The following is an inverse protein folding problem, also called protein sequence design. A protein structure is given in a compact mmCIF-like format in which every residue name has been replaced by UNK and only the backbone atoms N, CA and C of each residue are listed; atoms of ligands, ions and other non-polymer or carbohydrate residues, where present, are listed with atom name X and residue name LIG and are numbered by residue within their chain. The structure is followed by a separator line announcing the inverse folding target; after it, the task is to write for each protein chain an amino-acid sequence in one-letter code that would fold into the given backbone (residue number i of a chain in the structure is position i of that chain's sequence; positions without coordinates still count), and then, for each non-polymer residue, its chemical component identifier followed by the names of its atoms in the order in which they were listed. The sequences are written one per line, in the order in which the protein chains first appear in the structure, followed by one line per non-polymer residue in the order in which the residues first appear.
data_IF_744136011824
#
_entry.id   IF_744136011824
#
_cell.length_a   1.000
_cell.length_b   1.000
_cell.length_c   1.000
_cell.angle_alpha   90.00
_cell.angle_beta   90.00
_cell.angle_gamma   90.00
#
_symmetry.space_group_name_H-M   'P 1'
#
loop_
_entity.id
_entity.type
_entity.pdbx_description
1 polymer ?
#
# COMPACT_ATOMS: atom_id res chain seq x y z
N UNK A 1 -33.82 -15.54 8.17
CA UNK A 1 -32.49 -14.92 8.45
C UNK A 1 -31.50 -14.88 7.24
N UNK A 2 -31.64 -14.35 6.36
CA UNK A 2 -30.55 -14.39 5.42
C UNK A 2 -29.34 -14.37 5.67
N UNK A 3 -28.43 -15.41 5.63
CA UNK A 3 -27.34 -15.47 6.21
C UNK A 3 -25.97 -14.65 5.30
N UNK A 4 -26.48 -14.46 3.88
CA UNK A 4 -25.58 -13.95 3.05
C UNK A 4 -25.42 -11.94 3.09
N UNK A 5 -26.59 -11.60 3.75
CA UNK A 5 -26.92 -10.81 4.29
C UNK A 5 -25.64 -9.97 5.36
N UNK A 6 -25.64 -10.85 6.54
CA UNK A 6 -24.79 -11.08 7.67
C UNK A 6 -23.10 -11.21 7.09
N UNK A 7 -22.81 -12.24 5.92
CA UNK A 7 -21.31 -12.34 5.56
C UNK A 7 -21.13 -11.26 4.88
N UNK A 8 -21.81 -10.64 3.79
CA UNK A 8 -21.01 -9.43 3.28
C UNK A 8 -21.58 -8.04 3.89
N UNK A 9 -22.17 -7.99 5.46
CA UNK A 9 -22.18 -7.07 6.19
C UNK A 9 -21.70 -6.75 7.33
N UNK A 10 -20.90 -7.91 7.97
CA UNK A 10 -20.18 -7.86 9.02
C UNK A 10 -19.03 -8.65 9.23
N UNK A 11 -18.69 -9.44 8.33
CA UNK A 11 -17.61 -10.66 8.04
C UNK A 11 -16.79 -9.62 7.19
N UNK A 12 -17.16 -8.75 6.24
CA UNK A 12 -16.86 -8.21 5.35
C UNK A 12 -15.85 -6.92 5.66
N UNK A 13 -16.66 -6.32 6.78
CA UNK A 13 -16.44 -5.06 7.36
C UNK A 13 -14.96 -4.98 8.08
N UNK A 14 -15.12 -6.56 9.05
CA UNK A 14 -14.01 -6.58 10.16
C UNK A 14 -13.08 -7.11 9.68
N UNK A 15 -12.74 -8.04 8.69
CA UNK A 15 -12.16 -8.87 7.95
C UNK A 15 -11.10 -7.85 7.05
N UNK A 16 -11.54 -6.28 6.46
CA UNK A 16 -11.25 -5.37 5.79
C UNK A 16 -9.94 -4.88 6.62
N UNK A 17 -10.15 -3.99 7.58
CA UNK A 17 -9.29 -4.36 8.67
C UNK A 17 -7.63 -4.25 8.66
N UNK A 18 -8.12 -5.91 8.87
CA UNK A 18 -6.69 -6.40 8.72
C UNK A 18 -6.35 -6.84 7.27
N UNK A 19 -7.07 -7.18 6.13
CA UNK A 19 -6.20 -6.57 4.97
C UNK A 19 -5.67 -5.70 4.59
N UNK A 20 -6.32 -4.74 4.82
CA UNK A 20 -5.54 -3.44 4.70
C UNK A 20 -3.86 -3.27 5.18
N UNK A 21 -3.83 -3.73 6.07
CA UNK A 21 -2.75 -3.97 6.65
C UNK A 21 -1.29 -5.24 6.67
N UNK A 22 -2.23 -6.14 6.02
CA UNK A 22 -1.63 -7.18 5.40
C UNK A 22 -1.18 -6.65 4.01
N UNK A 23 -1.44 -6.24 3.63
CA UNK A 23 -1.53 -5.45 1.88
C UNK A 23 -0.08 -4.40 2.30
N UNK A 24 -0.26 -3.66 3.16
CA UNK A 24 0.73 -2.84 3.54
C UNK A 24 2.09 -3.44 3.75
N UNK A 25 2.45 -4.49 4.42
CA UNK A 25 2.83 -5.68 5.19
C UNK A 25 3.65 -6.46 3.36
N UNK A 26 2.63 -6.79 2.95
CA UNK A 26 2.84 -7.72 1.67
C UNK A 26 3.71 -6.49 0.51
N UNK A 27 3.49 -5.46 0.59
CA UNK A 27 4.01 -4.46 -0.87
C UNK A 27 5.03 -3.94 0.03
N UNK A 28 5.40 -3.84 1.30
CA UNK A 28 6.61 -3.83 1.54
C UNK A 28 7.74 -4.69 1.37
N UNK A 29 7.30 -5.85 1.83
CA UNK A 29 8.26 -7.58 1.31
C UNK A 29 8.40 -7.43 0.14
N UNK A 30 7.41 -7.38 -0.61
CA UNK A 30 7.98 -7.24 -2.36
C UNK A 30 8.93 -5.86 -2.73
N UNK A 31 8.64 -4.89 -2.56
CA UNK A 31 9.35 -3.69 -2.18
C UNK A 31 11.19 -4.43 -1.67
N UNK A 32 11.23 -4.78 -0.86
CA UNK A 32 12.15 -5.11 0.17
C UNK A 32 12.59 -5.81 -1.14
N UNK A 33 12.60 -7.35 -1.11
CA UNK A 33 12.29 -8.58 -2.21
C UNK A 33 13.15 -7.82 -3.66
N UNK A 34 12.52 -7.09 -4.30
CA UNK A 34 12.60 -5.81 -5.68
C UNK A 34 13.76 -5.61 -5.26
N UNK A 35 14.16 -4.97 -4.46
CA UNK A 35 15.55 -4.35 -4.00
C UNK A 35 16.84 -5.44 -4.24
N UNK A 36 16.70 -6.03 -3.29
CA UNK A 36 17.73 -7.28 -3.47
C UNK A 36 17.85 -8.23 -4.75
N UNK A 37 16.82 -8.50 -5.76
CA UNK A 37 16.77 -8.86 -6.82
C UNK A 37 17.60 -7.99 -7.95
N UNK A 38 16.97 -6.62 -8.03
CA UNK A 38 17.86 -5.36 -8.46
C UNK A 38 18.87 -5.29 -8.39
N UNK A 39 19.49 -5.57 -7.35
CA UNK A 39 20.97 -5.49 -6.82
C UNK A 39 21.95 -6.79 -7.32
N UNK A 40 21.33 -7.76 -7.23
CA UNK A 40 21.67 -9.45 -7.56
C UNK A 40 21.79 -8.94 -8.89
N UNK A 41 20.77 -8.98 -9.78
CA UNK A 41 20.96 -9.27 -11.00
C UNK A 41 20.74 -7.82 -12.21
N UNK A 42 21.61 -6.83 -11.25
CA UNK A 42 22.32 -5.44 -11.64
C UNK A 42 21.34 -4.99 -12.70
N UNK A 43 19.41 -5.28 -12.22
CA UNK A 43 18.89 -4.58 -13.17
C UNK A 43 18.31 -3.18 -12.60
N UNK A 44 17.92 -2.16 -13.90
CA UNK A 44 18.08 -0.48 -13.68
C UNK A 44 16.25 -0.69 -12.74
N UNK A 45 16.42 -0.50 -11.11
CA UNK A 45 15.45 -0.16 -10.47
C UNK A 45 15.34 1.04 -9.63
N UNK A 46 14.23 1.55 -9.37
CA UNK A 46 13.79 2.37 -8.18
C UNK A 46 14.64 2.03 -6.89
N UNK A 47 14.65 0.92 -6.18
CA UNK A 47 14.92 0.38 -4.92
C UNK A 47 17.13 0.53 -5.44
N UNK A 48 17.56 0.12 -6.71
CA UNK A 48 19.00 0.32 -6.70
C UNK A 48 18.96 1.68 -6.69
N UNK A 49 18.76 2.71 -7.18
CA UNK A 49 18.78 4.23 -7.18
C UNK A 49 18.49 4.58 -5.66
N UNK A 50 18.03 4.23 -5.17
CA UNK A 50 17.64 4.36 -3.78
C UNK A 50 18.81 4.12 -3.25
N UNK A 51 19.45 3.39 -3.14
CA UNK A 51 20.99 2.54 -2.00
C UNK A 51 22.15 3.30 -2.88
N UNK A 52 21.75 3.44 -3.92
CA UNK A 52 22.90 4.71 -4.44
C UNK A 52 22.78 5.85 -4.49
N UNK A 53 21.77 6.32 -4.26
CA UNK A 53 21.54 7.43 -4.04
C UNK A 53 22.07 7.66 -2.50
N UNK A 54 21.66 7.12 -1.33
CA UNK A 54 22.04 7.28 -0.05
C UNK A 54 23.56 7.04 -0.08
N UNK A 55 23.94 5.92 -0.96
CA UNK A 55 25.68 5.63 -0.62
C UNK A 55 26.57 6.98 -1.66
N UNK A 56 25.88 7.65 -2.21
CA UNK A 56 26.62 8.86 -3.07
C UNK A 56 26.30 9.94 -2.01
N UNK A 57 25.65 10.31 -0.66
CA UNK A 57 24.92 10.82 0.00
C UNK A 57 23.92 12.71 -0.85
N UNK A 58 23.68 12.04 -1.88
CA UNK A 58 22.11 12.65 -2.56
C UNK A 58 21.18 12.31 -2.07
N UNK A 59 21.29 13.23 -1.31
CA UNK A 59 20.14 13.91 -0.25
C UNK A 59 18.89 13.88 -1.31
N UNK A 60 18.92 15.26 -1.65
CA UNK A 60 17.76 15.63 -2.95
C UNK A 60 16.72 14.16 -3.85
N UNK A 61 17.75 13.48 -4.11
CA UNK A 61 17.29 11.94 -4.84
C UNK A 61 16.22 11.49 -4.07
N UNK A 62 17.17 11.00 -2.89
CA UNK A 62 16.41 10.24 -1.67
C UNK A 62 15.43 10.71 -1.33
N UNK A 63 15.16 12.25 -0.92
CA UNK A 63 13.85 12.92 -0.50
C UNK A 63 12.64 12.67 -1.75
N UNK A 64 13.31 12.75 -3.04
CA UNK A 64 12.52 12.52 -4.22
C UNK A 64 11.91 11.35 -4.35
N UNK A 65 12.42 10.54 -4.57
CA UNK A 65 12.14 9.44 -4.16
C UNK A 65 11.23 8.49 -3.01
N UNK A 66 11.71 9.02 -1.89
CA UNK A 66 11.17 9.14 -0.88
C UNK A 66 9.06 9.47 -1.05
N UNK A 67 9.60 10.66 -1.22
CA UNK A 67 8.25 11.50 -1.63
C UNK A 67 7.19 11.05 -2.58
N UNK A 68 7.80 10.04 -3.54
CA UNK A 68 7.24 9.58 -4.86
C UNK A 68 6.50 8.28 -4.37
N UNK A 69 7.44 7.31 -3.18
CA UNK A 69 6.94 6.50 -2.69
C UNK A 69 5.87 6.74 -1.63
N UNK A 70 5.68 7.38 -0.95
CA UNK A 70 4.94 7.95 0.00
C UNK A 70 3.70 8.03 -1.00
N UNK A 71 3.64 9.25 -1.86
CA UNK A 71 2.41 9.91 -2.52
C UNK A 71 1.59 8.66 -3.26
N UNK A 72 2.62 7.33 -3.46
CA UNK A 72 1.82 6.13 -4.45
C UNK A 72 1.08 5.61 -3.14
N UNK A 73 1.75 5.42 -2.06
CA UNK A 73 1.06 4.85 -0.52
C UNK A 73 -0.27 5.57 -0.41
N UNK A 74 -0.10 6.72 0.05
CA UNK A 74 -1.23 7.64 0.01
C UNK A 74 -2.52 7.60 -1.05
N UNK A 75 -2.08 7.30 -2.68
CA UNK A 75 -2.90 6.97 -3.44
C UNK A 75 -3.99 5.99 -3.37
N UNK A 76 -3.29 4.94 -3.03
CA UNK A 76 -3.88 3.58 -2.94
C UNK A 76 -4.69 3.60 -1.64
N UNK A 77 -3.78 3.95 -0.56
CA UNK A 77 -4.93 4.08 0.70
C UNK A 77 -6.16 5.18 0.45
N UNK A 78 -5.92 5.85 -0.59
CA UNK A 78 -7.43 7.08 -0.32
C UNK A 78 -8.37 5.94 -1.43
N UNK A 79 -7.45 4.88 -2.51
CA UNK A 79 -8.45 4.36 -3.61
C UNK A 79 -9.09 2.94 -2.55
N UNK A 80 -8.58 2.13 -1.64
CA UNK A 80 -8.96 1.98 -0.46
C UNK A 80 -10.38 2.75 -0.01
N UNK A 81 -10.28 3.45 0.62
CA UNK A 81 -11.07 4.04 1.51
C UNK A 81 -12.08 4.80 -0.08
N UNK A 82 -12.28 4.92 -1.22
CA UNK A 82 -13.33 5.05 -1.98
C UNK A 82 -13.76 3.71 -2.18
N UNK A 83 -13.14 2.55 -2.62
CA UNK A 83 -13.63 1.21 -2.59
C UNK A 83 -14.86 0.54 -1.42
N UNK A 84 -13.74 1.21 -0.14
CA UNK A 84 -14.79 0.99 1.49
C UNK A 84 -16.10 1.79 1.23
N UNK A 85 -16.10 3.20 0.78
CA UNK A 85 -17.67 3.58 0.96
C UNK A 85 -18.28 3.45 -0.01
N UNK A 86 -18.27 2.92 -1.39
CA UNK A 86 -18.69 2.41 -2.31
C UNK A 86 -19.40 1.38 -1.72
N UNK A 87 -18.50 0.27 -1.17
CA UNK A 87 -19.05 -1.18 -0.40
C UNK A 87 -19.46 -1.00 0.57
N UNK A 88 -19.70 0.23 1.34
CA UNK A 88 -20.39 0.10 2.87
C UNK A 88 -21.22 1.70 2.41
N UNK A 89 -22.54 1.68 1.96
CA UNK A 89 -23.46 2.65 1.34
C UNK A 89 -24.38 3.03 2.54
N UNK A 90 -23.99 3.03 4.20
CA UNK A 90 -24.33 3.32 5.46
C UNK A 90 -23.46 4.27 6.39
N UNK A 91 -22.21 4.26 5.93
CA UNK A 91 -21.58 5.98 6.44
C UNK A 91 -22.14 6.76 6.20
N UNK A 92 -22.96 6.87 5.46
CA UNK A 92 -24.11 8.29 5.02
C UNK A 92 -25.20 8.08 5.90
N UNK A 93 -25.87 7.48 6.52
CA UNK A 93 -27.11 7.43 7.99
C UNK A 93 -26.58 7.50 9.60
N UNK A 94 -25.32 7.68 9.40
CA UNK A 94 -24.72 8.05 10.58
C UNK A 94 -24.57 9.31 11.40
N UNK A 95 -25.18 10.39 11.07
CA UNK A 95 -25.77 11.91 11.67
C UNK A 95 -27.09 12.66 11.07
#
# INVERSE_FOLDING_TARGET
LNINSVLYKHVLKNSLIPIVTVLGMIAANILGGSIVIEQVFTLPGLGRLLINAISTRDLPLVQGMVLYIAFIIVIINFLIDIVYTVIDPRIRLGA
#
